data_IF_092571274377
#
_entry.id   IF_092571274377
#
_cell.length_a   1.000
_cell.length_b   1.000
_cell.length_c   1.000
_cell.angle_alpha   90.00
_cell.angle_beta   90.00
_cell.angle_gamma   90.00
#
_symmetry.space_group_name_H-M   'P 1'
#
loop_
_entity.id
_entity.type
_entity.pdbx_description
1 polymer ?
#
# COMPACT_ATOMS: atom_id res chain seq x y z
N UNK A 1 -11.56 2.75 31.01
CA UNK A 1 -10.09 2.82 31.87
C UNK A 1 -9.40 1.68 31.46
N UNK A 2 -10.27 0.52 30.49
CA UNK A 2 -9.63 -0.60 30.11
C UNK A 2 -8.61 -0.35 29.32
N UNK A 3 -8.24 0.42 28.15
CA UNK A 3 -7.09 0.49 27.55
C UNK A 3 -5.45 0.75 28.18
N UNK A 4 -5.58 1.28 29.30
CA UNK A 4 -4.13 1.70 29.57
C UNK A 4 -3.80 0.04 30.44
N UNK A 5 -4.48 -0.49 31.05
CA UNK A 5 -3.90 -1.83 31.13
C UNK A 5 -3.71 -2.98 29.59
N UNK A 6 -4.83 -3.01 28.87
CA UNK A 6 -4.03 -3.23 27.75
C UNK A 6 -2.63 -2.80 26.92
N UNK A 7 -2.51 -1.54 27.06
CA UNK A 7 -1.25 -1.05 26.73
C UNK A 7 0.03 -1.87 27.66
N UNK A 8 -0.49 -1.64 28.87
CA UNK A 8 0.52 -2.35 29.89
C UNK A 8 0.77 -3.67 29.90
N UNK A 9 -0.03 -4.77 29.65
CA UNK A 9 0.13 -6.27 28.94
C UNK A 9 1.00 -5.96 27.88
N UNK A 10 0.69 -5.29 26.88
CA UNK A 10 1.21 -5.77 25.80
C UNK A 10 2.68 -4.56 25.93
N UNK A 11 3.13 -4.14 26.62
CA UNK A 11 4.49 -3.90 26.84
C UNK A 11 5.41 -4.81 27.28
N UNK A 12 4.45 -5.27 28.62
CA UNK A 12 5.62 -6.60 28.96
C UNK A 12 5.57 -7.66 28.45
N UNK A 13 4.95 -7.82 27.61
CA UNK A 13 4.57 -9.30 26.59
C UNK A 13 5.75 -8.84 25.60
N UNK A 14 6.09 -7.71 24.67
CA UNK A 14 6.36 -7.26 23.55
C UNK A 14 7.40 -6.31 23.24
N UNK A 15 8.39 -6.04 24.42
CA UNK A 15 9.47 -5.51 24.09
C UNK A 15 10.14 -5.60 22.58
N UNK A 16 10.25 -4.38 21.52
CA UNK A 16 11.46 -4.29 20.76
C UNK A 16 11.49 -3.77 19.47
N UNK A 17 10.79 -2.77 19.40
CA UNK A 17 10.74 -2.03 18.39
C UNK A 17 9.44 -0.66 18.20
N UNK A 18 10.87 0.52 18.01
CA UNK A 18 9.82 2.13 16.82
C UNK A 18 8.43 1.60 16.34
N UNK A 19 9.09 0.89 15.46
CA UNK A 19 7.60 0.46 14.51
C UNK A 19 6.46 -0.27 15.14
N UNK A 20 6.51 -0.88 15.95
CA UNK A 20 5.41 -1.62 16.67
C UNK A 20 4.82 -0.38 17.30
N UNK A 21 5.39 0.69 18.67
CA UNK A 21 4.64 1.36 19.05
C UNK A 21 4.04 2.60 18.17
N UNK A 22 4.11 2.41 16.37
CA UNK A 22 3.29 3.00 15.99
C UNK A 22 2.29 2.32 15.14
N UNK A 23 2.31 0.79 15.22
CA UNK A 23 1.25 0.30 14.74
C UNK A 23 0.09 -0.24 16.04
N UNK A 24 0.36 -0.18 16.89
CA UNK A 24 -0.30 0.04 18.32
C UNK A 24 -1.34 1.24 18.87
N UNK A 25 -0.94 2.37 18.44
CA UNK A 25 -1.24 3.71 18.16
C UNK A 25 -2.33 3.45 17.20
N UNK A 26 -1.93 3.22 16.37
CA UNK A 26 -2.93 3.06 14.94
C UNK A 26 -4.03 2.39 15.35
N UNK A 27 -4.03 1.16 16.14
CA UNK A 27 -5.09 0.19 16.18
C UNK A 27 -5.97 0.60 17.45
N UNK A 28 -5.64 1.24 18.49
CA UNK A 28 -5.92 1.78 19.52
C UNK A 28 -7.21 3.07 18.87
N UNK A 29 -6.72 3.79 17.90
CA UNK A 29 -7.90 4.68 17.88
C UNK A 29 -9.06 4.50 16.73
N UNK A 30 -8.58 3.37 16.06
CA UNK A 30 -9.57 2.70 15.26
C UNK A 30 -11.14 2.20 16.60
N UNK A 31 -12.35 2.28 15.52
CA UNK A 31 -13.57 2.07 16.29
C UNK A 31 -13.45 1.41 16.40
N UNK A 32 -13.85 0.39 18.18
CA UNK A 32 -14.03 -0.85 18.19
C UNK A 32 -15.61 -1.46 17.95
N UNK A 33 -15.01 -3.08 17.73
CA UNK A 33 -16.26 -4.09 17.74
C UNK A 33 -15.94 -4.91 18.86
N UNK A 34 -17.46 -5.51 19.36
CA UNK A 34 -17.53 -5.99 20.22
C UNK A 34 -18.34 -7.77 19.88
N UNK A 35 -17.76 -8.83 20.50
CA UNK A 35 -18.06 -9.92 20.14
C UNK A 35 -17.98 -10.84 21.17
N UNK A 36 -18.96 -11.95 21.38
CA UNK A 36 -19.09 -12.59 22.41
C UNK A 36 -18.51 -13.95 21.99
N UNK A 37 -17.69 -14.43 23.15
CA UNK A 37 -17.42 -16.12 23.30
C UNK A 37 -18.37 -16.80 23.29
N UNK A 38 -18.41 -18.08 22.33
CA UNK A 38 -19.53 -19.18 23.30
C UNK A 38 -20.15 -19.30 24.35
N UNK A 39 -19.38 -19.14 25.45
CA UNK A 39 -19.45 -19.21 27.00
C UNK A 39 -20.66 -17.93 27.72
N UNK A 40 -20.43 -16.46 26.49
CA UNK A 40 -20.93 -15.12 26.61
C UNK A 40 -20.02 -14.00 27.16
N UNK A 41 -18.76 -14.43 27.41
CA UNK A 41 -17.67 -13.11 27.35
C UNK A 41 -17.19 -12.32 26.16
N UNK A 42 -18.00 -11.01 26.98
CA UNK A 42 -17.23 -9.86 25.47
C UNK A 42 -15.42 -9.63 25.26
N UNK A 43 -15.68 -9.64 23.90
CA UNK A 43 -14.15 -9.43 23.48
C UNK A 43 -14.24 -7.98 22.52
N UNK A 44 -13.25 -7.28 23.28
CA UNK A 44 -12.92 -5.83 22.18
C UNK A 44 -12.16 -6.40 21.42
N UNK A 45 -11.97 -5.37 20.28
CA UNK A 45 -11.21 -5.48 18.78
C UNK A 45 -11.79 -4.53 18.14
N UNK A 46 -10.54 -3.79 17.45
CA UNK A 46 -10.38 -3.23 16.37
C UNK A 46 -11.47 -3.30 15.02
N UNK A 47 -11.88 -2.52 14.80
CA UNK A 47 -13.12 -2.41 13.48
C UNK A 47 -12.09 -3.70 12.38
N UNK A 48 -12.80 -4.27 11.65
CA UNK A 48 -12.11 -4.77 10.86
C UNK A 48 -11.22 -6.48 10.60
N UNK A 49 -11.65 -6.39 12.69
CA UNK A 49 -10.75 -8.00 12.67
C UNK A 49 -11.70 -8.75 12.32
N UNK A 50 -10.99 -9.97 11.95
CA UNK A 50 -11.78 -11.48 11.32
C UNK A 50 -11.65 -12.27 12.57
N UNK A 51 -11.95 -13.58 12.71
CA UNK A 51 -12.46 -14.63 13.43
C UNK A 51 -11.01 -15.04 13.77
N UNK A 52 -9.60 -14.68 13.14
CA UNK A 52 -8.17 -15.00 13.17
C UNK A 52 -7.72 -14.36 14.35
N UNK A 53 -8.10 -12.94 13.98
CA UNK A 53 -7.49 -11.70 15.06
C UNK A 53 -8.29 -11.59 16.68
N UNK A 54 -9.33 -12.75 16.76
CA UNK A 54 -10.16 -13.03 17.56
C UNK A 54 -9.73 -13.90 18.32
N UNK A 55 -9.41 -15.36 17.41
CA UNK A 55 -8.52 -16.31 17.95
C UNK A 55 -7.40 -15.77 19.10
N UNK A 56 -6.69 -15.20 18.63
CA UNK A 56 -5.33 -14.53 19.08
C UNK A 56 -5.17 -13.76 19.98
N UNK A 57 -6.54 -12.94 19.92
CA UNK A 57 -7.15 -12.18 21.12
C UNK A 57 -7.74 -12.96 22.66
N UNK A 58 -8.11 -13.89 22.14
CA UNK A 58 -8.70 -14.76 23.53
C UNK A 58 -7.29 -15.91 23.94
N UNK A 59 -6.79 -16.09 23.01
CA UNK A 59 -5.36 -16.67 23.51
C UNK A 59 -4.50 -17.27 22.39
N UNK A 60 -3.37 -17.01 22.58
CA UNK A 60 -2.12 -17.58 21.29
C UNK A 60 -2.20 -18.71 20.95
N UNK A 61 -2.46 -20.02 21.66
CA UNK A 61 -2.47 -21.23 21.19
C UNK A 61 -3.59 -21.00 20.60
N UNK A 62 -4.81 -20.79 20.61
CA UNK A 62 -6.14 -20.60 20.19
C UNK A 62 -5.62 -19.93 18.71
N UNK A 63 -5.22 -19.29 18.33
CA UNK A 63 -4.58 -18.40 17.07
C UNK A 63 -3.81 -19.53 16.54
N UNK A 64 -2.69 -20.04 17.07
CA UNK A 64 -1.78 -20.98 16.10
C UNK A 64 -2.99 -22.24 15.90
N UNK A 65 -3.97 -22.57 16.52
CA UNK A 65 -4.24 -24.21 16.08
C UNK A 65 -5.99 -23.93 15.15
N UNK A 66 -6.22 -22.64 15.03
CA UNK A 66 -7.06 -22.30 14.35
C UNK A 66 -7.27 -22.81 13.19
N UNK A 67 -8.33 -23.82 12.24
CA UNK A 67 -8.64 -24.14 11.07
C UNK A 67 -9.90 -23.67 10.57
N UNK A 68 -10.84 -22.79 11.24
CA UNK A 68 -11.93 -22.36 10.96
C UNK A 68 -13.05 -21.37 11.77
N UNK A 69 -13.60 -21.17 11.50
CA UNK A 69 -14.39 -20.38 12.63
C UNK A 69 -16.13 -20.35 12.29
N UNK A 70 -16.89 -20.34 13.47
CA UNK A 70 -18.36 -20.35 13.44
C UNK A 70 -18.67 -19.24 13.98
N UNK A 71 -19.59 -18.16 13.38
CA UNK A 71 -20.26 -17.21 13.95
C UNK A 71 -21.03 -17.37 13.26
N UNK A 72 -22.25 -17.20 14.87
CA UNK A 72 -23.62 -17.45 15.14
C UNK A 72 -23.98 -18.36 14.76
N UNK A 73 -23.26 -19.62 15.25
CA UNK A 73 -23.42 -20.71 14.83
C UNK A 73 -23.25 -21.58 13.58
N UNK A 74 -23.17 -20.52 12.25
CA UNK A 74 -22.81 -21.05 11.21
C UNK A 74 -21.28 -20.80 10.69
N UNK A 75 -20.92 -21.77 9.63
CA UNK A 75 -19.68 -21.70 9.45
C UNK A 75 -19.33 -20.34 8.47
N UNK A 76 -18.10 -19.52 8.72
CA UNK A 76 -17.86 -18.75 7.74
C UNK A 76 -16.50 -18.69 7.94
N UNK A 77 -15.66 -17.91 6.54
CA UNK A 77 -14.61 -18.08 5.86
C UNK A 77 -13.71 -17.12 6.99
N UNK A 78 -12.44 -16.92 7.17
CA UNK A 78 -11.51 -16.21 7.79
C UNK A 78 -11.28 -15.25 7.69
N UNK A 79 -11.56 -14.70 6.95
CA UNK A 79 -11.39 -13.45 6.18
C UNK A 79 -13.17 -12.75 6.74
N UNK A 80 -14.10 -12.99 7.25
CA UNK A 80 -15.06 -12.32 7.20
C UNK A 80 -14.98 -11.73 8.31
N UNK A 81 -15.40 -10.41 8.03
CA UNK A 81 -15.25 -9.00 9.06
C UNK A 81 -16.33 -8.91 10.19
N UNK A 82 -15.25 -9.23 11.56
CA UNK A 82 -16.82 -8.93 12.79
C UNK A 82 -17.24 -8.09 12.64
N UNK A 83 -18.72 -8.21 13.55
CA UNK A 83 -19.91 -7.40 14.11
C UNK A 83 -19.78 -7.23 15.15
N UNK A 84 -20.30 -6.20 15.89
CA UNK A 84 -20.98 -5.98 16.93
C UNK A 84 -22.33 -6.91 17.09
N UNK A 85 -22.12 -8.07 18.33
CA UNK A 85 -22.85 -8.87 18.69
C UNK A 85 -22.76 -10.33 18.23
N UNK A 86 -21.64 -10.44 17.25
CA UNK A 86 -21.43 -11.45 16.68
C UNK A 86 -20.62 -12.65 17.64
N UNK A 87 -21.43 -14.15 17.51
CA UNK A 87 -20.91 -15.09 18.89
C UNK A 87 -20.02 -15.76 18.15
N UNK A 88 -18.11 -16.01 18.06
CA UNK A 88 -17.42 -16.39 17.46
C UNK A 88 -17.07 -17.49 18.58
N UNK A 89 -17.25 -18.76 17.66
CA UNK A 89 -16.75 -19.84 18.08
C UNK A 89 -15.44 -20.96 16.91
N UNK A 90 -14.42 -20.71 17.97
CA UNK A 90 -12.96 -20.87 16.71
C UNK A 90 -12.79 -22.48 17.03
N UNK A 91 -12.70 -23.05 15.82
CA UNK A 91 -12.29 -24.26 15.63
C UNK A 91 -11.04 -24.69 15.59
N UNK A 92 -10.41 -25.30 16.64
CA UNK A 92 -8.85 -25.70 16.68
C UNK A 92 -8.42 -26.96 16.33
N UNK A 93 -7.54 -27.41 15.63
CA UNK A 93 -7.20 -28.93 16.00
C UNK A 93 -6.62 -29.10 17.24
N UNK A 94 -6.79 -30.54 17.03
CA UNK A 94 -5.87 -31.57 18.40
C UNK A 94 -4.60 -31.90 17.90
N UNK A 95 -4.17 -31.64 16.55
CA UNK A 95 -2.91 -31.87 16.22
C UNK A 95 -1.88 -31.07 16.71
N UNK A 96 -0.92 -31.41 15.74
CA UNK A 96 0.52 -30.41 15.47
C UNK A 96 0.56 -29.58 14.43
N UNK A 97 -0.81 -29.13 14.29
CA UNK A 97 -0.62 -27.73 13.17
C UNK A 97 -0.47 -26.25 13.77
N UNK A 98 0.67 -26.04 13.27
CA UNK A 98 0.91 -24.20 13.23
C UNK A 98 0.10 -23.50 11.86
N UNK A 99 0.19 -21.75 12.38
CA UNK A 99 -0.12 -20.85 11.63
C UNK A 99 0.01 -21.11 10.34
N UNK A 100 -0.39 -20.67 9.26
CA UNK A 100 -0.14 -20.41 7.78
C UNK A 100 0.68 -19.08 7.37
N UNK A 101 1.72 -18.98 7.37
CA UNK A 101 2.62 -18.05 6.39
C UNK A 101 1.53 -17.02 5.90
N UNK A 102 0.69 -17.50 5.40
CA UNK A 102 0.09 -16.76 4.25
C UNK A 102 -1.55 -15.94 4.70
N UNK A 103 -1.45 -16.10 6.10
CA UNK A 103 -2.17 -14.86 7.13
C UNK A 103 -1.34 -13.77 7.53
N UNK A 104 -0.12 -13.93 7.16
CA UNK A 104 0.14 -12.21 6.79
C UNK A 104 0.25 -11.58 5.89
N UNK A 105 -0.03 -12.02 5.22
CA UNK A 105 -0.06 -11.84 3.17
C UNK A 105 -1.51 -10.15 3.09
N UNK A 106 -1.30 -9.18 3.45
CA UNK A 106 -2.14 -7.95 3.43
C UNK A 106 -3.23 -7.89 2.34
N UNK A 107 -3.09 -8.67 1.04
CA UNK A 107 -3.97 -9.11 0.35
C UNK A 107 -4.90 -10.07 0.44
N UNK A 108 -4.67 -10.85 1.38
CA UNK A 108 -5.83 -11.79 1.68
C UNK A 108 -6.59 -11.56 2.88
N UNK A 109 -6.32 -10.54 3.59
CA UNK A 109 -7.09 -10.00 4.65
C UNK A 109 -7.25 -10.96 5.89
N UNK A 110 -6.72 -12.42 5.97
CA UNK A 110 -6.80 -12.97 7.11
C UNK A 110 -6.45 -12.21 8.75
N UNK A 111 -6.01 -11.58 8.47
CA UNK A 111 -5.12 -10.74 9.73
C UNK A 111 -5.39 -9.55 9.93
N UNK A 112 -5.52 -8.75 10.69
CA UNK A 112 -5.75 -7.12 10.61
C UNK A 112 -4.93 -6.84 11.64
N UNK A 113 -5.03 -7.14 12.95
CA UNK A 113 -4.49 -6.61 14.16
C UNK A 113 -2.66 -7.13 14.25
N UNK A 114 -2.19 -5.80 14.60
CA UNK A 114 -0.73 -6.08 14.80
C UNK A 114 -0.46 -7.03 15.79
N UNK A 115 -1.11 -7.16 16.93
CA UNK A 115 -0.96 -8.44 18.19
C UNK A 115 -1.37 -9.60 17.55
N UNK A 116 -1.62 -10.05 16.54
CA UNK A 116 -2.17 -11.44 15.72
C UNK A 116 -0.85 -11.44 14.86
N UNK A 117 -0.51 -10.59 13.65
CA UNK A 117 0.55 -10.54 12.95
C UNK A 117 1.99 -10.91 13.88
N UNK A 118 2.20 -10.38 14.63
CA UNK A 118 3.43 -10.19 15.93
C UNK A 118 3.72 -11.74 16.38
N UNK A 119 2.31 -11.94 16.85
CA UNK A 119 2.22 -13.72 17.70
C UNK A 119 2.54 -14.93 16.37
N UNK A 120 1.82 -14.45 15.38
CA UNK A 120 2.00 -15.38 14.04
C UNK A 120 3.92 -15.21 13.38
N UNK A 121 4.57 -14.43 13.65
CA UNK A 121 5.61 -14.10 12.91
C UNK A 121 6.76 -14.49 14.29
N UNK A 122 6.62 -14.54 15.48
CA UNK A 122 7.11 -15.00 16.70
C UNK A 122 6.74 -16.48 16.64
N UNK A 123 6.15 -17.26 16.73
CA UNK A 123 5.80 -18.32 15.80
C UNK A 123 7.29 -18.99 14.76
N UNK A 124 7.23 -18.34 13.72
CA UNK A 124 7.70 -19.27 12.90
C UNK A 124 9.20 -18.75 13.40
N UNK A 125 9.64 -17.44 13.59
CA UNK A 125 11.07 -17.24 14.35
C UNK A 125 11.59 -18.14 14.88
N UNK A 126 10.51 -18.87 16.00
CA UNK A 126 10.88 -19.96 17.03
C UNK A 126 11.12 -21.08 16.29
N UNK A 127 10.85 -21.03 15.10
CA UNK A 127 11.19 -22.64 14.40
C UNK A 127 12.79 -22.58 14.27
N UNK A 128 13.22 -23.68 13.48
CA UNK A 128 14.64 -23.50 13.12
C UNK A 128 15.21 -22.40 11.98
N UNK A 129 16.22 -21.92 12.56
CA UNK A 129 16.65 -20.98 11.31
C UNK A 129 16.97 -21.54 9.99
N UNK A 130 17.35 -22.70 9.72
CA UNK A 130 17.64 -23.18 8.42
C UNK A 130 16.33 -23.76 7.64
N UNK A 131 15.36 -24.18 8.22
CA UNK A 131 13.90 -24.25 7.94
C UNK A 131 13.32 -23.06 7.59
N UNK A 132 13.46 -22.05 8.48
CA UNK A 132 13.17 -20.36 7.56
C UNK A 132 14.04 -19.86 6.55
N UNK A 133 14.99 -20.45 6.31
CA UNK A 133 15.88 -19.60 5.34
C UNK A 133 15.54 -20.83 3.76
N UNK A 134 15.66 -21.80 4.21
CA UNK A 134 15.18 -22.66 3.09
C UNK A 134 13.56 -22.30 2.37
N UNK A 135 12.63 -22.13 3.59
CA UNK A 135 11.37 -21.37 3.12
C UNK A 135 11.56 -20.20 2.18
N UNK A 136 12.25 -18.96 2.87
CA UNK A 136 12.03 -17.98 2.47
C UNK A 136 12.92 -17.92 1.36
N UNK A 137 13.45 -19.06 0.75
CA UNK A 137 14.01 -19.10 -0.52
C UNK A 137 13.05 -19.77 -1.36
N UNK A 138 12.35 -20.38 -0.99
CA UNK A 138 11.05 -21.00 -2.20
C UNK A 138 10.30 -19.94 -2.41
N UNK A 139 9.72 -19.27 -1.34
CA UNK A 139 8.89 -17.84 -1.58
C UNK A 139 9.39 -16.51 -2.44
N UNK A 140 10.78 -17.01 -2.16
CA UNK A 140 11.69 -15.29 -3.44
C UNK A 140 11.31 -15.99 -4.56
N UNK A 141 11.75 -17.45 -4.64
CA UNK A 141 12.20 -17.33 -6.21
C UNK A 141 10.78 -18.09 -7.08
N UNK A 142 9.93 -17.90 -6.17
CA UNK A 142 8.78 -18.02 -6.83
C UNK A 142 7.81 -17.13 -7.36
N UNK A 143 7.86 -15.42 -6.29
CA UNK A 143 7.90 -14.01 -6.25
C UNK A 143 8.72 -14.11 -7.91
N UNK A 144 10.25 -14.38 -7.32
CA UNK A 144 10.64 -13.60 -8.88
C UNK A 144 10.55 -13.92 -10.32
N UNK A 145 9.86 -15.63 -10.18
CA UNK A 145 9.74 -15.86 -11.12
C UNK A 145 8.30 -15.71 -12.33
N UNK A 146 7.20 -15.10 -10.93
CA UNK A 146 6.25 -14.33 -10.95
C UNK A 146 6.37 -13.38 -11.75
N UNK A 147 6.97 -12.58 -11.36
CA UNK A 147 7.87 -11.08 -11.92
C UNK A 147 8.25 -11.46 -13.23
N UNK A 148 8.85 -12.51 -13.51
CA UNK A 148 9.82 -12.29 -14.20
C UNK A 148 11.02 -12.11 -14.36
N UNK A 149 11.44 -11.59 -13.11
CA UNK A 149 12.94 -10.79 -13.29
C UNK A 149 13.57 -11.74 -12.54
N UNK A 150 15.54 -11.56 -12.96
CA UNK A 150 16.38 -12.03 -12.81
C UNK A 150 17.27 -11.52 -11.98
N UNK A 151 17.53 -11.28 -10.45
CA UNK A 151 18.64 -10.63 -10.19
C UNK A 151 18.76 -11.12 -8.81
N UNK A 152 20.39 -10.79 -8.82
CA UNK A 152 21.70 -11.38 -7.54
C UNK A 152 20.55 -11.19 -5.80
N UNK A 153 20.81 -12.47 -5.07
CA UNK A 153 19.98 -12.22 -3.99
C UNK A 153 20.74 -11.28 -3.02
N UNK A 154 22.10 -11.31 -3.45
CA UNK A 154 23.38 -10.42 -2.24
C UNK A 154 22.19 -8.86 -2.87
N UNK A 155 22.29 -8.58 -3.89
CA UNK A 155 21.76 -7.11 -4.35
C UNK A 155 20.54 -6.67 -3.84
N UNK A 156 19.29 -7.97 -3.62
CA UNK A 156 18.31 -7.87 -2.94
C UNK A 156 17.92 -7.84 -1.48
N UNK A 157 19.14 -8.07 -1.38
CA UNK A 157 19.09 -8.47 0.30
C UNK A 157 19.57 -6.37 0.67
N UNK A 158 20.58 -6.39 -0.10
CA UNK A 158 21.27 -4.93 0.07
C UNK A 158 20.12 -3.31 0.01
N UNK A 159 19.49 -4.53 -0.94
CA UNK A 159 17.83 -2.97 -1.20
C UNK A 159 16.89 -2.84 -0.26
N UNK A 160 17.06 -4.12 0.75
CA UNK A 160 16.14 -4.02 2.13
C UNK A 160 16.88 -3.72 3.15
N UNK A 161 17.79 -3.50 2.99
CA UNK A 161 18.85 -3.06 4.68
C UNK A 161 19.35 -4.01 5.07
N UNK A 162 19.84 -5.63 4.18
CA UNK A 162 20.50 -6.23 5.04
C UNK A 162 21.90 -6.59 4.48
N UNK A 163 22.72 -6.76 5.54
CA UNK A 163 23.99 -7.20 5.19
C UNK A 163 24.23 -8.90 4.75
N UNK A 164 23.62 -8.90 5.16
CA UNK A 164 23.63 -10.74 4.85
C UNK A 164 22.34 -11.36 3.91
N UNK A 165 22.48 -12.61 3.12
CA UNK A 165 21.88 -12.95 2.13
C UNK A 165 21.01 -13.99 3.03
N UNK A 166 21.31 -14.55 4.20
CA UNK A 166 20.98 -15.27 4.60
C UNK A 166 19.94 -15.42 5.89
N UNK A 167 20.15 -13.96 6.23
CA UNK A 167 19.34 -13.38 7.31
C UNK A 167 17.84 -12.91 6.46
N UNK A 168 18.38 -12.36 5.09
CA UNK A 168 17.20 -11.61 4.16
C UNK A 168 16.19 -12.97 4.40
N UNK A 169 17.11 -13.91 3.84
CA UNK A 169 15.90 -14.90 3.38
C UNK A 169 15.12 -15.81 4.84
N UNK A 170 15.93 -15.88 5.94
CA UNK A 170 14.90 -15.86 7.11
C UNK A 170 14.02 -15.15 7.46
N UNK A 171 14.68 -13.32 7.31
CA UNK A 171 13.46 -12.82 7.30
C UNK A 171 12.05 -12.60 6.39
N UNK A 172 12.46 -13.40 5.42
CA UNK A 172 11.22 -13.43 4.27
C UNK A 172 10.45 -15.12 5.47
N UNK A 173 11.14 -15.88 5.58
CA UNK A 173 10.59 -17.34 5.99
C UNK A 173 9.86 -17.39 7.17
N UNK A 174 10.13 -16.34 8.03
CA UNK A 174 9.25 -16.12 9.27
C UNK A 174 7.97 -15.12 8.99
N UNK A 175 8.38 -14.40 7.60
CA UNK A 175 7.04 -13.19 7.77
C UNK A 175 7.58 -11.94 8.03
N UNK A 176 8.79 -11.63 8.23
CA UNK A 176 9.41 -10.47 8.83
C UNK A 176 9.29 -9.27 7.81
N UNK A 177 10.18 -10.12 6.81
CA UNK A 177 9.72 -9.01 5.27
C UNK A 177 8.59 -9.83 4.28
N UNK A 178 7.32 -8.76 4.07
CA UNK A 178 6.61 -9.42 2.97
C UNK A 178 6.85 -9.20 1.42
N UNK A 179 6.60 -10.18 0.72
CA UNK A 179 7.46 -10.45 -0.78
C UNK A 179 6.24 -9.02 -1.73
N UNK A 180 5.48 -8.18 -1.33
CA UNK A 180 5.07 -7.19 -1.39
C UNK A 180 5.85 -6.06 -1.24
N UNK A 181 6.75 -6.04 -0.11
CA UNK A 181 7.39 -4.86 0.22
C UNK A 181 9.00 -4.79 -1.03
N UNK A 182 8.85 -6.00 -0.86
CA UNK A 182 10.37 -6.48 -1.97
C UNK A 182 9.69 -6.12 -3.33
N UNK A 183 8.67 -6.76 -3.81
CA UNK A 183 8.26 -6.09 -4.87
C UNK A 183 7.90 -4.73 -5.07
N UNK A 184 7.43 -3.58 -4.18
CA UNK A 184 7.55 -2.36 -4.11
C UNK A 184 8.92 -1.93 -4.43
N UNK A 185 9.95 -2.46 -3.74
CA UNK A 185 11.43 -2.00 -4.21
C UNK A 185 12.01 -2.05 -4.97
N UNK A 186 11.92 -3.83 -5.90
CA UNK A 186 12.16 -3.85 -7.06
C UNK A 186 11.54 -3.07 -8.38
N UNK A 187 9.96 -2.39 -8.40
CA UNK A 187 9.22 -1.10 -9.18
C UNK A 187 10.55 0.30 -8.71
N UNK A 188 10.24 0.62 -7.52
CA UNK A 188 11.18 2.02 -7.72
C UNK A 188 12.43 1.93 -8.38
N UNK A 189 13.49 0.73 -7.83
CA UNK A 189 14.74 0.75 -9.50
C UNK A 189 14.32 0.77 -10.43
N UNK A 190 12.95 0.05 -10.85
CA UNK A 190 12.86 0.42 -12.54
C UNK A 190 12.85 1.80 -12.94
N UNK A 191 11.88 2.55 -12.28
CA UNK A 191 11.50 3.52 -12.09
C UNK A 191 12.66 5.27 -12.18
N UNK A 192 13.29 5.03 -11.59
CA UNK A 192 14.61 5.32 -11.76
C UNK A 192 16.03 5.44 -12.74
N UNK A 193 15.31 4.48 -13.48
CA UNK A 193 16.20 4.27 -14.83
C UNK A 193 15.50 5.13 -15.80
N UNK A 194 14.60 5.10 -15.82
CA UNK A 194 13.23 5.96 -16.93
C UNK A 194 13.22 7.42 -16.69
N UNK A 195 14.31 7.69 -17.13
CA UNK A 195 14.84 9.53 -16.98
C UNK A 195 13.62 9.97 -18.23
N UNK A 196 13.03 10.31 -18.01
CA UNK A 196 12.19 11.44 -18.86
C UNK A 196 12.88 12.45 -19.38
N UNK A 197 13.60 12.35 -20.63
CA UNK A 197 14.16 12.98 -21.17
C UNK A 197 13.72 14.13 -20.83
N UNK A 198 14.27 15.20 -20.77
CA UNK A 198 13.71 16.78 -20.37
C UNK A 198 14.05 17.41 -21.07
N UNK A 199 12.93 17.75 -21.94
CA UNK A 199 12.24 18.38 -22.85
C UNK A 199 12.80 19.98 -23.61
N UNK A 200 13.83 19.37 -24.34
CA UNK A 200 14.56 20.56 -24.38
C UNK A 200 13.78 21.82 -24.50
N UNK A 201 14.25 23.08 -24.22
CA UNK A 201 13.67 24.24 -23.98
C UNK A 201 13.40 24.57 -25.92
N UNK A 202 12.06 24.77 -26.05
CA UNK A 202 11.60 25.08 -28.01
C UNK A 202 12.33 26.18 -28.10
N UNK A 203 13.44 26.01 -28.96
CA UNK A 203 13.60 28.00 -29.71
C UNK A 203 12.62 28.74 -30.18
N UNK A 204 12.42 29.41 -29.82
CA UNK A 204 11.86 30.83 -30.53
C UNK A 204 11.78 30.72 -31.64
N UNK A 205 10.38 29.96 -32.14
CA UNK A 205 10.50 30.41 -33.80
C UNK A 205 9.79 31.74 -33.89
N UNK A 206 10.73 32.24 -35.30
CA UNK A 206 10.66 33.68 -35.47
C UNK A 206 8.92 34.11 -35.96
N UNK A 207 7.84 34.79 -35.32
CA UNK A 207 6.92 35.48 -35.57
C UNK A 207 6.36 35.16 -37.16
N UNK A 208 5.70 34.74 -37.96
CA UNK A 208 5.70 34.74 -39.19
C UNK A 208 4.34 35.36 -39.75
N UNK A 209 3.98 35.78 -38.67
CA UNK A 209 2.85 36.87 -38.62
C UNK A 209 3.24 38.44 -39.67
N UNK A 210 2.39 38.93 -40.14
CA UNK A 210 2.70 39.95 -40.83
C UNK A 210 1.18 40.83 -40.84
N UNK A 211 0.90 41.98 -40.01
CA UNK A 211 0.68 42.80 -40.01
C UNK A 211 -0.09 43.68 -41.38
N UNK A 212 -1.18 43.77 -41.71
CA UNK A 212 -1.33 44.22 -43.24
C UNK A 212 -1.31 46.21 -42.74
N UNK A 213 -0.31 46.78 -43.09
CA UNK A 213 -0.89 48.04 -43.22
C UNK A 213 0.37 48.87 -42.78
N UNK A 214 0.65 48.43 -41.50
CA UNK A 214 2.16 48.60 -40.70
C UNK A 214 3.26 47.67 -40.36
N UNK A 215 4.18 47.45 -40.64
CA UNK A 215 5.23 46.54 -40.12
C UNK A 215 5.69 46.76 -38.53
N UNK A 216 6.19 46.11 -38.03
CA UNK A 216 6.88 45.70 -37.17
C UNK A 216 5.77 45.73 -35.63
N UNK A 217 4.52 45.45 -35.47
CA UNK A 217 3.76 45.59 -33.83
C UNK A 217 4.05 44.50 -33.32
N UNK A 218 4.15 44.58 -32.07
CA UNK A 218 4.39 43.24 -30.90
C UNK A 218 2.96 42.49 -31.39
N UNK A 219 3.27 41.16 -31.72
CA UNK A 219 1.38 40.40 -31.65
C UNK A 219 2.18 39.18 -30.99
N UNK A 220 0.91 38.83 -30.30
CA UNK A 220 0.36 37.72 -29.76
C UNK A 220 -0.49 37.03 -30.18
N UNK A 221 0.04 35.23 -30.25
CA UNK A 221 -1.54 34.08 -30.16
C UNK A 221 -2.49 34.15 -29.29
N UNK A 222 -3.67 34.70 -29.13
CA UNK A 222 -4.55 34.12 -28.55
C UNK A 222 -4.64 32.87 -27.85
N UNK A 223 -4.93 32.81 -26.65
CA UNK A 223 -5.15 31.62 -25.89
C UNK A 223 -6.02 31.10 -26.29
N UNK A 224 -7.50 31.77 -25.94
CA UNK A 224 -8.85 31.81 -25.96
C UNK A 224 -9.24 30.29 -27.56
N UNK A 225 -8.40 30.94 -28.84
CA UNK A 225 -8.86 30.15 -29.57
C UNK A 225 -7.87 29.48 -30.55
N UNK A 226 -6.70 29.77 -30.15
CA UNK A 226 -5.16 29.48 -30.34
C UNK A 226 -5.22 28.79 -32.21
N UNK A 227 -4.72 30.04 -32.41
CA UNK A 227 -4.79 30.10 -34.00
C UNK A 227 -3.69 29.22 -34.76
N UNK A 228 -3.74 28.64 -35.31
CA UNK A 228 -2.45 27.35 -36.25
C UNK A 228 -2.65 28.02 -37.92
N UNK A 229 -1.19 27.85 -38.18
CA UNK A 229 -1.15 27.64 -39.77
C UNK A 229 -2.23 27.31 -40.55
N UNK A 230 -2.85 28.19 -41.33
CA UNK A 230 -4.28 27.49 -42.08
C UNK A 230 -5.55 27.95 -41.85
N UNK A 231 -5.54 28.49 -40.26
CA UNK A 231 -6.52 29.29 -40.19
C UNK A 231 -6.60 30.76 -40.95
N UNK A 232 -7.83 31.69 -40.78
CA UNK A 232 -8.02 32.40 -41.33
C UNK A 232 -8.13 33.26 -39.88
N UNK A 233 -7.48 34.32 -39.60
CA UNK A 233 -6.95 35.42 -38.70
C UNK A 233 -7.49 36.68 -39.02
N UNK A 234 -7.43 36.94 -37.67
CA UNK A 234 -7.71 38.22 -37.29
C UNK A 234 -7.03 38.99 -36.65
N UNK A 235 -6.53 39.91 -36.16
CA UNK A 235 -5.38 40.83 -35.22
C UNK A 235 -6.96 41.87 -34.65
N UNK A 236 -6.69 41.59 -33.16
CA UNK A 236 -7.68 42.32 -32.31
C UNK A 236 -6.82 43.75 -31.47
N UNK A 237 -6.75 44.66 -31.51
CA UNK A 237 -5.68 45.80 -30.96
C UNK A 237 -5.94 45.84 -29.65
N UNK A 238 -5.24 45.29 -28.56
CA UNK A 238 -4.95 45.64 -27.02
C UNK A 238 -4.53 46.85 -26.83
N UNK A 239 -5.13 47.68 -25.33
CA UNK A 239 -4.11 49.04 -25.29
C UNK A 239 -2.88 48.73 -24.54
N UNK A 240 -2.55 47.47 -24.18
CA UNK A 240 -1.02 47.11 -23.66
C UNK A 240 -0.63 46.10 -23.95
N UNK A 241 -0.82 45.24 -24.73
CA UNK A 241 -0.07 43.98 -25.38
C UNK A 241 0.18 44.07 -27.01
N UNK A 242 -0.05 44.78 -27.37
CA UNK A 242 -0.44 44.87 -28.75
C UNK A 242 -1.29 44.34 -29.70
N UNK A 243 -0.87 43.75 -30.69
CA UNK A 243 -2.07 43.58 -31.19
C UNK A 243 -2.52 41.55 -30.98
N UNK A 244 -3.27 41.11 -30.63
CA UNK A 244 -3.58 39.88 -30.25
C UNK A 244 -3.92 39.16 -31.46
N UNK A 245 -3.89 38.13 -31.78
CA UNK A 245 -4.36 37.42 -33.06
C UNK A 245 -5.10 36.33 -32.52
N UNK A 246 -6.31 36.10 -33.46
CA UNK A 246 -7.30 35.64 -33.04
C UNK A 246 -7.88 34.92 -34.27
N UNK A 247 -8.81 33.63 -34.15
CA UNK A 247 -9.08 33.13 -35.42
C UNK A 247 -10.29 33.98 -36.06
N UNK A 248 -10.70 33.80 -36.96
CA UNK A 248 -11.88 35.46 -37.96
C UNK A 248 -13.11 34.44 -36.68
N UNK A 249 -13.62 33.24 -36.20
CA UNK A 249 -14.36 32.69 -36.24
C UNK A 249 -14.30 32.67 -34.24
N UNK A 250 -13.41 33.62 -33.94
CA UNK A 250 -13.38 33.89 -32.50
C UNK A 250 -14.28 33.81 -31.55
N UNK A 251 -15.63 33.26 -30.77
CA UNK A 251 -16.31 33.66 -30.58
C UNK A 251 -16.24 35.09 -29.01
N UNK A 252 -14.77 35.06 -28.76
CA UNK A 252 -14.81 36.43 -28.16
C UNK A 252 -14.19 37.28 -28.35
N UNK A 253 -13.96 37.59 -30.61
CA UNK A 253 -13.92 38.27 -30.86
C UNK A 253 -15.06 39.14 -31.55
N UNK A 254 -16.17 37.87 -31.76
CA UNK A 254 -17.34 38.27 -32.17
C UNK A 254 -17.74 39.18 -31.37
N UNK A 255 -17.91 38.90 -29.94
CA UNK A 255 -18.63 39.35 -28.69
C UNK A 255 -17.85 40.60 -28.08
N UNK A 256 -17.09 41.03 -28.42
CA UNK A 256 -16.57 42.45 -27.82
C UNK A 256 -16.89 43.65 -28.54
N UNK A 257 -17.68 44.65 -27.51
CA UNK A 257 -18.17 45.53 -27.91
C UNK A 257 -17.34 46.95 -27.77
#
# INVERSE_FOLDING_TARGET
>A
VGWLRQLIEWHRELSGSEEFLESVKTDIFIDQVFVYTPKGDIKDLPRGSTPLDFAYRVHTELGHRCIGAKVNGRLMPLDYELKNGDVVDIMSTKGAKGPSLDWLNPHVGFVHTSHAKEKIRQWFKRQERTENIERGRQILEKELRHLGITIEREKLAELCNFSNAEDFLAAIGYGGISTHQIAIKLAAQQETAKVIPEVAPRKPVPSTVHVLGVGNLVTHLAQCCHPVPGDKIIGYITRSRGVTIHREDCYNVLHED
#
